data_IF_296343600260
#
_entry.id   IF_296343600260
#
_cell.length_a   1.000
_cell.length_b   1.000
_cell.length_c   1.000
_cell.angle_alpha   90.00
_cell.angle_beta   90.00
_cell.angle_gamma   90.00
#
_symmetry.space_group_name_H-M   'P 1'
#
loop_
_entity.id
_entity.type
_entity.pdbx_description
1 polymer ?
#
# COMPACT_ATOMS: atom_id res chain seq x y z
N UNK A 1 -14.23 -21.08 14.15
CA UNK A 1 -12.98 -20.17 13.86
C UNK A 1 -14.20 -18.63 13.70
N UNK A 2 -14.60 -18.05 14.59
CA UNK A 2 -15.36 -16.69 14.58
C UNK A 2 -14.11 -15.80 13.60
N UNK A 3 -14.51 -15.49 12.82
CA UNK A 3 -13.25 -14.52 11.75
C UNK A 3 -13.35 -13.04 12.72
N UNK A 4 -12.30 -12.29 13.25
CA UNK A 4 -12.74 -11.15 13.52
C UNK A 4 -13.41 -9.98 12.46
N UNK A 5 -15.03 -9.68 12.58
CA UNK A 5 -15.26 -8.52 11.19
C UNK A 5 -14.40 -7.61 11.33
N UNK A 6 -13.30 -7.15 11.94
CA UNK A 6 -12.44 -5.87 11.40
C UNK A 6 -10.90 -7.07 11.14
N UNK A 7 -10.52 -8.46 10.80
CA UNK A 7 -10.04 -8.67 9.94
C UNK A 7 -10.41 -8.88 8.15
N UNK A 8 -11.22 -7.83 8.08
CA UNK A 8 -11.86 -8.06 6.72
C UNK A 8 -11.05 -7.31 5.52
N UNK A 9 -10.98 -8.01 3.98
CA UNK A 9 -10.21 -7.60 3.41
C UNK A 9 -11.17 -6.54 2.54
N UNK A 10 -10.86 -5.63 1.60
CA UNK A 10 -9.99 -5.04 1.44
C UNK A 10 -9.54 -4.59 3.18
N UNK A 11 -7.71 -4.26 3.47
CA UNK A 11 -7.71 -3.72 4.41
C UNK A 11 -6.42 -2.72 4.03
N UNK A 12 -6.72 -1.40 4.76
CA UNK A 12 -5.72 -0.57 4.28
C UNK A 12 -4.57 -0.40 6.09
N UNK A 13 -3.21 -0.73 6.02
CA UNK A 13 -2.22 -0.36 6.76
C UNK A 13 -1.55 1.11 6.60
N UNK A 14 -2.34 1.91 7.14
CA UNK A 14 -1.21 3.30 7.64
C UNK A 14 -0.89 3.70 8.52
N UNK A 15 0.12 4.70 8.84
CA UNK A 15 1.24 5.11 9.75
C UNK A 15 2.66 6.01 9.51
N UNK A 16 3.33 6.68 10.44
CA UNK A 16 4.74 7.10 10.01
C UNK A 16 5.44 6.36 9.42
N UNK A 17 7.17 7.06 9.31
CA UNK A 17 7.95 6.11 8.92
C UNK A 17 8.57 5.14 10.01
N UNK A 18 8.80 4.46 9.83
CA UNK A 18 9.45 3.57 10.86
C UNK A 18 8.45 3.00 11.78
N UNK A 19 7.27 3.12 11.75
CA UNK A 19 6.41 2.46 12.39
C UNK A 19 5.91 1.26 12.29
N UNK A 20 6.15 0.66 12.13
CA UNK A 20 6.01 -0.97 12.07
C UNK A 20 5.19 -1.21 10.98
N UNK A 21 4.04 -0.54 10.60
CA UNK A 21 3.15 -0.70 9.27
C UNK A 21 3.43 -1.85 8.57
N UNK A 22 4.33 -2.16 8.14
CA UNK A 22 5.10 -3.20 7.48
C UNK A 22 5.01 -4.42 7.52
N UNK A 23 5.74 -4.41 9.29
CA UNK A 23 5.67 -5.76 9.82
C UNK A 23 4.03 -6.17 10.10
N UNK A 24 3.57 -5.29 10.18
CA UNK A 24 1.68 -5.64 10.49
C UNK A 24 1.27 -6.09 9.33
N UNK A 25 1.42 -5.23 8.38
CA UNK A 25 0.81 -5.53 7.09
C UNK A 25 1.02 -7.40 6.72
N UNK A 26 2.42 -7.43 6.51
CA UNK A 26 3.21 -8.92 6.39
C UNK A 26 2.41 -9.64 7.22
N UNK A 27 2.15 -9.84 8.74
CA UNK A 27 2.01 -10.72 9.45
C UNK A 27 -0.04 -10.83 9.16
N UNK A 28 -0.92 -9.31 8.49
CA UNK A 28 -2.14 -9.58 8.17
C UNK A 28 -1.79 -10.72 7.59
N UNK A 29 -1.35 -10.36 5.97
CA UNK A 29 -1.44 -11.01 4.93
C UNK A 29 -1.52 -12.65 5.48
N UNK A 30 0.19 -12.81 6.14
CA UNK A 30 0.23 -14.31 6.62
C UNK A 30 -0.69 -15.12 7.40
N UNK A 31 -1.61 -14.43 7.88
CA UNK A 31 -2.90 -14.76 8.08
C UNK A 31 -3.97 -15.61 6.87
N UNK A 32 -3.28 -15.38 6.02
CA UNK A 32 -4.42 -16.09 4.33
C UNK A 32 -3.03 -17.42 3.68
N UNK A 33 -3.31 -18.09 3.33
CA UNK A 33 -2.64 -19.19 2.65
C UNK A 33 -2.01 -18.72 1.65
N UNK A 34 -0.70 -19.06 1.67
CA UNK A 34 0.02 -19.10 0.03
C UNK A 34 -0.94 -19.39 -0.94
N UNK A 35 -0.53 -19.26 -2.25
CA UNK A 35 0.55 -17.94 -2.67
C UNK A 35 0.57 -16.80 -2.31
N UNK A 36 1.64 -16.29 -2.05
CA UNK A 36 1.83 -14.99 -1.93
C UNK A 36 2.21 -13.72 -2.74
N UNK A 37 1.84 -12.42 -3.01
CA UNK A 37 2.01 -11.53 -4.27
C UNK A 37 2.23 -10.42 -3.77
N UNK A 38 3.64 -9.95 -3.47
CA UNK A 38 3.85 -8.44 -2.98
C UNK A 38 4.48 -7.69 -4.95
N UNK A 39 3.18 -6.72 -4.79
CA UNK A 39 3.31 -5.60 -5.43
C UNK A 39 4.00 -4.57 -5.03
N UNK A 40 5.74 -4.70 -5.66
CA UNK A 40 6.25 -3.03 -5.29
C UNK A 40 5.95 -2.07 -5.80
N UNK A 41 5.65 -0.98 -5.49
CA UNK A 41 5.68 0.57 -5.92
C UNK A 41 7.12 0.59 -6.29
N UNK A 42 7.76 0.35 -4.81
CA UNK A 42 9.11 1.35 -5.31
C UNK A 42 9.78 1.24 -6.56
N UNK A 43 10.66 1.86 -7.12
CA UNK A 43 11.81 1.90 -8.13
C UNK A 43 13.49 1.99 -7.20
N UNK A 44 14.02 0.88 -6.95
CA UNK A 44 15.34 1.12 -6.45
C UNK A 44 16.37 1.90 -7.18
N UNK A 45 16.16 3.12 -7.24
CA UNK A 45 16.85 4.76 -7.17
C UNK A 45 18.10 4.33 -6.15
N UNK A 46 18.39 4.41 -4.96
CA UNK A 46 19.25 4.54 -4.35
C UNK A 46 19.02 3.12 -3.34
N UNK A 47 20.68 3.48 -3.00
CA UNK A 47 21.14 2.39 -2.30
C UNK A 47 20.42 2.20 -1.04
N UNK A 48 20.18 3.16 -0.10
CA UNK A 48 18.80 3.51 1.67
C UNK A 48 17.70 2.00 0.69
N UNK A 49 16.83 2.11 -0.44
CA UNK A 49 15.96 1.70 -0.70
C UNK A 49 16.37 0.24 -0.82
N UNK A 50 17.15 0.38 -1.79
CA UNK A 50 18.33 -1.25 -2.16
C UNK A 50 18.23 -2.31 -0.89
N UNK A 51 18.82 -1.44 0.52
CA UNK A 51 19.02 -2.22 1.60
C UNK A 51 17.66 -2.50 2.19
N UNK A 52 16.44 -1.65 2.21
CA UNK A 52 15.67 -1.91 2.65
C UNK A 52 15.10 -2.99 1.87
N UNK A 53 14.38 -2.76 0.52
CA UNK A 53 14.35 -4.00 0.20
C UNK A 53 14.98 -5.52 -0.11
N UNK A 54 16.33 -5.33 0.02
CA UNK A 54 17.17 -6.50 0.88
C UNK A 54 16.52 -7.19 1.75
N UNK A 55 16.40 -6.53 2.91
CA UNK A 55 15.56 -7.00 4.25
C UNK A 55 14.45 -7.32 4.08
N UNK A 56 13.64 -6.66 2.95
CA UNK A 56 12.19 -7.19 2.71
C UNK A 56 12.06 -8.63 2.06
N UNK A 57 13.02 -8.64 0.86
CA UNK A 57 12.98 -9.82 0.52
C UNK A 57 13.78 -10.92 1.13
N UNK A 58 14.49 -10.96 2.01
CA UNK A 58 15.70 -11.70 2.99
C UNK A 58 14.37 -12.22 3.87
N UNK A 59 13.04 -11.99 4.02
CA UNK A 59 11.62 -12.06 5.16
C UNK A 59 11.40 -12.75 4.25
N UNK A 60 10.71 -13.18 3.11
CA UNK A 60 10.01 -13.98 2.27
C UNK A 60 10.28 -15.26 1.61
N UNK A 61 9.85 -16.41 2.54
CA UNK A 61 10.00 -17.28 1.70
C UNK A 61 9.55 -17.93 0.12
N UNK A 62 9.88 -18.83 -0.32
CA UNK A 62 9.17 -19.65 -1.46
C UNK A 62 8.38 -19.42 -2.09
N UNK A 63 7.36 -18.91 -0.83
CA UNK A 63 6.28 -18.71 -1.12
C UNK A 63 5.41 -17.62 -1.79
N UNK A 64 6.30 -16.68 -1.83
CA UNK A 64 6.32 -14.86 -2.35
C UNK A 64 6.78 -15.08 -3.83
N UNK A 65 5.86 -14.69 -4.58
CA UNK A 65 6.05 -13.72 -5.97
C UNK A 65 6.20 -12.48 -5.71
N UNK A 66 7.20 -11.48 -6.21
CA UNK A 66 7.24 -9.79 -6.73
C UNK A 66 6.78 -9.24 -7.64
N UNK A 67 6.17 -8.68 -7.98
CA UNK A 67 5.78 -8.02 -8.97
C UNK A 67 5.94 -6.67 -8.72
N UNK A 68 6.59 -5.86 -10.02
CA UNK A 68 7.26 -4.37 -9.72
C UNK A 68 5.82 -4.33 -10.35
N UNK A 69 5.32 -2.60 -9.90
CA UNK A 69 4.66 -2.15 -10.49
C UNK A 69 4.58 -0.53 -9.90
N UNK A 70 5.42 0.25 -10.76
CA UNK A 70 5.63 1.36 -9.93
C UNK A 70 4.73 2.75 -10.64
N UNK A 71 3.69 2.20 -11.77
CA UNK A 71 3.06 3.09 -12.52
C UNK A 71 1.33 2.30 -12.28
N UNK A 72 1.34 0.93 -13.13
CA UNK A 72 -0.02 0.94 -13.63
C UNK A 72 -0.65 0.10 -12.41
N UNK A 73 -0.71 0.30 -11.44
CA UNK A 73 -1.12 -0.39 -9.99
C UNK A 73 -2.24 -1.09 -10.01
N UNK A 74 -3.31 -0.38 -10.89
CA UNK A 74 -4.82 -1.24 -10.98
C UNK A 74 -4.68 -2.10 -11.65
N UNK A 75 -4.11 -1.42 -13.09
CA UNK A 75 -3.99 -3.04 -13.93
C UNK A 75 -3.27 -4.54 -13.28
N UNK A 76 -2.51 -3.96 -12.78
CA UNK A 76 -1.75 -5.31 -11.90
C UNK A 76 -2.57 -6.11 -11.25
N UNK A 77 -3.25 -5.03 -10.25
CA UNK A 77 -4.33 -5.52 -9.60
C UNK A 77 -5.16 -6.33 -9.92
N UNK A 78 -6.12 -5.89 -11.24
CA UNK A 78 -7.29 -6.75 -12.01
C UNK A 78 -6.67 -7.35 -12.78
N UNK A 79 -5.33 -7.64 -12.83
CA UNK A 79 -4.75 -9.27 -13.62
C UNK A 79 -4.42 -10.52 -12.25
N UNK A 80 -4.38 -10.09 -11.35
CA UNK A 80 -4.67 -11.14 -9.84
C UNK A 80 -5.65 -11.63 -9.56
N UNK A 81 -6.90 -10.85 -10.13
CA UNK A 81 -8.06 -11.83 -9.96
C UNK A 81 -8.12 -12.76 -10.42
N UNK A 82 -9.16 -13.61 -9.48
CA UNK A 82 -9.59 -14.99 -9.48
C UNK A 82 -8.20 -16.26 -9.62
N UNK A 83 -6.85 -15.46 -9.21
CA UNK A 83 -5.71 -16.33 -8.62
C UNK A 83 -5.91 -17.12 -7.41
N UNK A 84 -6.49 -16.84 -6.65
CA UNK A 84 -6.22 -17.00 -5.25
C UNK A 84 -5.59 -17.10 -4.67
N UNK A 85 -4.39 -15.70 -4.75
CA UNK A 85 -3.21 -15.52 -4.03
C UNK A 85 -3.47 -14.20 -3.15
N UNK A 86 -2.95 -14.19 -1.78
CA UNK A 86 -2.67 -13.03 -0.98
C UNK A 86 -1.86 -12.32 -1.48
N UNK A 87 -2.61 -10.98 -1.44
CA UNK A 87 -1.64 -9.79 -2.38
C UNK A 87 -1.38 -8.52 -1.36
N UNK A 88 -0.33 -8.27 -1.04
CA UNK A 88 0.41 -7.10 -0.29
C UNK A 88 0.78 -5.83 -1.12
N UNK A 89 0.31 -4.40 -1.23
CA UNK A 89 0.99 -3.56 -2.39
C UNK A 89 1.66 -2.77 -0.56
N UNK A 90 3.20 -2.40 -1.27
CA UNK A 90 3.53 -1.46 -0.44
C UNK A 90 4.72 -0.94 -1.29
N UNK A 91 4.49 0.71 -1.59
CA UNK A 91 3.26 1.36 -0.97
C UNK A 91 2.69 2.21 -1.74
N UNK A 92 1.36 2.48 -1.07
CA UNK A 92 0.54 3.74 -1.83
C UNK A 92 1.60 4.83 -2.02
N UNK A 93 1.93 5.45 -0.97
CA UNK A 93 2.96 6.96 -1.09
C UNK A 93 3.95 7.07 -1.91
N UNK A 94 4.92 5.24 -2.24
CA UNK A 94 5.91 5.68 -3.12
C UNK A 94 5.08 5.47 -4.40
N UNK A 95 3.94 4.65 -4.75
CA UNK A 95 3.12 5.06 -6.13
C UNK A 95 2.98 6.82 -6.58
N UNK A 96 2.22 6.86 -5.71
CA UNK A 96 2.17 8.59 -5.51
C UNK A 96 3.13 9.40 -6.23
N UNK A 97 4.39 9.08 -5.59
CA UNK A 97 5.35 9.67 -5.89
C UNK A 97 6.12 9.44 -7.26
N UNK A 98 6.24 7.96 -7.68
CA UNK A 98 6.13 8.04 -9.06
C UNK A 98 5.32 8.29 -9.81
N UNK A 99 4.30 8.81 -9.69
CA UNK A 99 3.42 9.19 -10.74
C UNK A 99 3.31 10.88 -10.97
N UNK A 100 4.00 11.78 -9.90
CA UNK A 100 4.50 12.99 -9.30
C UNK A 100 5.63 13.31 -10.39
N UNK A 101 6.52 12.77 -10.02
CA UNK A 101 7.82 12.69 -11.11
C UNK A 101 7.69 12.44 -12.54
N UNK A 102 6.56 11.43 -12.67
CA UNK A 102 6.71 10.85 -14.20
C UNK A 102 6.17 12.63 -14.89
N UNK A 103 5.31 13.28 -14.28
CA UNK A 103 4.92 14.30 -14.46
C UNK A 103 3.20 14.00 -15.28
N UNK A 104 2.51 13.43 -14.37
CA UNK A 104 1.13 12.79 -14.55
C UNK A 104 0.47 13.57 -13.85
N UNK A 105 0.38 14.65 -12.98
CA UNK A 105 -0.09 15.19 -12.22
C UNK A 105 -1.27 15.96 -12.03
N UNK A 106 -2.01 16.07 -13.14
CA UNK A 106 -3.47 16.20 -13.88
C UNK A 106 -3.98 15.03 -13.72
N UNK A 107 -3.68 14.05 -13.54
CA UNK A 107 -3.92 12.04 -13.66
C UNK A 107 -4.12 11.47 -12.53
N UNK A 108 -3.43 12.42 -11.31
CA UNK A 108 -3.28 10.60 -10.67
C UNK A 108 -4.38 10.95 -9.48
N UNK A 109 -5.11 11.95 -9.43
CA UNK A 109 -6.66 11.95 -9.00
C UNK A 109 -7.84 10.43 -9.73
N UNK A 110 -7.56 10.49 -10.88
CA UNK A 110 -8.15 9.61 -12.24
C UNK A 110 -7.29 8.70 -11.42
N UNK A 111 -5.89 8.22 -11.70
CA UNK A 111 -5.65 7.13 -11.33
C UNK A 111 -6.09 6.41 -9.50
N UNK A 112 -6.12 7.23 -8.98
CA UNK A 112 -6.65 6.74 -7.64
C UNK A 112 -7.90 6.32 -7.56
N UNK A 113 -8.71 7.17 -8.05
CA UNK A 113 -10.07 6.65 -8.57
C UNK A 113 -10.28 5.15 -9.17
N UNK A 114 -9.35 4.96 -9.77
CA UNK A 114 -9.47 3.62 -10.64
C UNK A 114 -8.94 2.61 -9.79
N UNK A 115 -7.93 3.03 -9.10
CA UNK A 115 -7.25 2.01 -8.07
C UNK A 115 -8.30 1.69 -6.75
N UNK A 116 -9.33 2.79 -6.34
CA UNK A 116 -10.24 2.42 -5.29
C UNK A 116 -11.36 1.77 -6.07
N UNK A 117 -11.86 1.84 -7.28
CA UNK A 117 -12.81 0.08 -8.22
C UNK A 117 -11.92 -0.45 -8.09
N UNK A 118 -10.77 -0.86 -8.34
CA UNK A 118 -10.22 -2.49 -8.47
C UNK A 118 -10.19 -2.79 -6.86
N UNK A 119 -10.22 -2.03 -5.98
CA UNK A 119 -9.90 -2.52 -4.74
C UNK A 119 -11.08 -3.01 -4.31
N UNK A 120 -12.15 -1.92 -4.78
CA UNK A 120 -13.62 -2.93 -3.92
C UNK A 120 -14.54 -3.99 -5.12
N UNK A 121 -13.44 -4.51 -5.92
CA UNK A 121 -13.67 -5.81 -6.86
C UNK A 121 -12.84 -6.81 -6.54
N UNK A 122 -11.81 -6.34 -6.05
CA UNK A 122 -10.87 -7.24 -5.43
C UNK A 122 -11.96 -8.61 -4.63
N UNK A 123 -11.60 -10.06 -5.44
CA UNK A 123 -12.00 -10.87 -5.00
C UNK A 123 -10.83 -12.04 -4.07
N UNK A 124 -10.16 -11.20 -3.85
CA UNK A 124 -8.45 -12.39 -2.97
C UNK A 124 -8.44 -11.21 -2.17
N UNK A 125 -7.38 -11.83 -1.07
CA UNK A 125 -7.08 -11.25 -0.22
C UNK A 125 -6.42 -10.10 -0.37
N UNK A 126 -6.49 -8.76 -0.02
CA UNK A 126 -5.76 -7.44 -0.27
C UNK A 126 -5.21 -6.98 0.85
N UNK A 127 -4.11 -6.63 0.99
CA UNK A 127 -3.57 -5.47 2.31
C UNK A 127 -2.91 -4.72 1.41
N UNK A 128 -3.20 -3.31 1.87
CA UNK A 128 -2.59 -2.21 0.80
C UNK A 128 -1.50 -1.12 2.27
N UNK A 129 -0.43 -1.02 2.25
CA UNK A 129 0.47 0.14 2.95
C UNK A 129 0.22 1.40 2.30
N UNK A 130 0.21 2.06 2.92
CA UNK A 130 0.62 3.81 3.45
C UNK A 130 1.14 4.38 3.93
N UNK A 131 1.92 5.52 3.90
CA UNK A 131 2.61 6.34 4.68
C UNK A 131 1.34 7.48 5.45
N UNK A 132 1.42 7.79 6.36
CA UNK A 132 0.76 9.19 7.15
C UNK A 132 2.05 10.16 6.77
N UNK A 133 1.37 11.47 6.20
CA UNK A 133 2.62 12.20 5.56
C UNK A 133 1.90 13.85 6.27
N UNK A 134 0.82 13.89 6.60
CA UNK A 134 0.07 15.42 6.93
C UNK A 134 0.03 15.49 7.84
N UNK A 135 0.69 14.86 9.08
CA UNK A 135 0.90 15.37 10.21
C UNK A 135 2.00 16.32 10.89
N UNK A 136 2.81 17.40 10.21
CA UNK A 136 3.94 17.92 9.91
C UNK A 136 3.25 19.05 9.77
N UNK A 137 4.25 19.67 9.36
CA UNK A 137 4.66 21.30 8.87
C UNK A 137 4.21 21.13 7.28
N UNK A 138 3.66 22.51 6.89
CA UNK A 138 3.57 22.71 5.59
C UNK A 138 4.96 22.90 4.66
N UNK A 139 5.30 21.86 4.25
CA UNK A 139 6.33 21.95 3.11
C UNK A 139 6.58 23.36 2.85
N UNK A 140 7.98 23.70 2.32
CA UNK A 140 8.35 24.93 1.23
C UNK A 140 8.01 24.51 -0.01
N UNK A 141 8.91 23.47 -0.39
CA UNK A 141 8.98 22.80 -1.65
C UNK A 141 7.40 22.93 -1.92
N UNK A 142 6.81 22.88 -3.41
CA UNK A 142 5.71 23.07 -3.83
C UNK A 142 5.23 21.54 -4.33
N UNK A 143 6.29 20.96 -4.90
CA UNK A 143 6.12 19.17 -5.23
C UNK A 143 5.88 18.68 -3.74
N UNK A 144 6.25 19.00 -2.52
CA UNK A 144 6.37 18.72 -1.72
C UNK A 144 4.57 18.70 -0.87
N UNK A 145 4.19 19.87 -1.03
CA UNK A 145 2.94 20.36 -0.52
C UNK A 145 1.68 19.13 -1.80
N UNK A 146 2.47 19.44 -2.75
CA UNK A 146 1.08 18.59 -3.95
C UNK A 146 1.27 17.14 -3.41
N UNK A 147 2.34 16.69 -3.01
CA UNK A 147 2.52 15.35 -2.39
C UNK A 147 2.30 14.94 -1.63
N UNK A 148 2.26 15.55 -0.11
CA UNK A 148 1.08 15.93 0.52
C UNK A 148 -0.12 15.59 0.67
N UNK A 149 -0.14 16.53 0.28
CA UNK A 149 -2.03 16.62 -0.29
C UNK A 149 -2.23 15.70 -1.29
N UNK A 150 -1.81 14.79 -2.07
CA UNK A 150 -1.90 13.89 -2.97
C UNK A 150 -2.14 12.40 -2.16
N UNK A 151 -1.28 12.23 -1.36
CA UNK A 151 -1.04 11.10 -0.48
C UNK A 151 -2.15 11.36 0.75
N UNK A 152 -2.26 12.54 1.60
CA UNK A 152 -3.64 12.72 2.13
C UNK A 152 -5.22 12.16 1.06
N UNK A 153 -5.23 12.60 0.02
CA UNK A 153 -6.53 12.45 -0.77
C UNK A 153 -6.33 11.02 -0.81
N UNK A 154 -4.98 10.24 -1.13
CA UNK A 154 -5.60 8.97 -1.51
C UNK A 154 -5.66 7.68 -0.23
N UNK A 155 -4.85 8.74 0.55
CA UNK A 155 -5.40 7.78 2.06
C UNK A 155 -6.81 7.86 2.47
N UNK A 156 -7.08 8.53 2.34
CA UNK A 156 -9.01 9.27 2.31
C UNK A 156 -9.86 8.34 1.36
N UNK A 157 -9.61 8.44 0.27
CA UNK A 157 -10.06 7.66 -1.04
C UNK A 157 -9.76 5.80 -0.80
N UNK A 158 -8.88 5.27 -0.43
CA UNK A 158 -8.30 4.09 -0.51
C UNK A 158 -9.19 3.46 1.35
N UNK A 159 -8.98 4.32 2.28
CA UNK A 159 -10.01 3.59 3.48
C UNK A 159 -11.07 3.90 3.48
N UNK A 160 -11.97 4.34 2.41
CA UNK A 160 -13.08 4.60 2.38
C UNK A 160 -13.42 3.28 1.64
N UNK A 161 -12.92 2.63 0.55
CA UNK A 161 -12.73 1.73 -1.02
C UNK A 161 -12.14 0.47 0.00
N UNK A 162 -11.47 0.22 1.55
CA UNK A 162 -10.71 -1.07 2.02
C UNK A 162 -12.57 -1.50 3.22
N UNK A 163 -12.29 -2.62 3.33
CA UNK A 163 -13.19 -2.90 4.53
C UNK A 163 -12.53 -2.78 5.97
N UNK A 164 -11.35 -2.90 5.73
CA UNK A 164 -10.86 -2.41 7.49
C UNK A 164 -9.68 -0.81 7.49
N UNK A 165 -9.55 -0.73 8.00
CA UNK A 165 -8.40 0.62 7.88
C UNK A 165 -7.43 0.24 9.54
N UNK A 166 -6.63 0.25 9.50
CA UNK A 166 -5.67 0.02 10.85
C UNK A 166 -4.60 1.41 10.82
N UNK A 167 -4.38 2.17 11.63
CA UNK A 167 -2.92 3.18 11.99
C UNK A 167 -1.99 2.64 13.21
N UNK A 168 -0.84 2.29 12.25
CA UNK A 168 -0.02 1.56 13.17
C UNK A 168 1.10 2.87 13.73
N UNK A 169 1.26 3.21 15.01
CA UNK A 169 2.02 3.97 15.50
C UNK A 169 2.53 3.44 16.78
N UNK A 170 4.31 2.97 16.70
CA UNK A 170 5.45 2.51 17.18
C UNK A 170 5.24 1.51 17.48
N UNK A 171 5.00 0.53 16.49
CA UNK A 171 4.40 -1.14 16.53
C UNK A 171 3.37 -1.36 16.99
N UNK A 172 2.49 -0.34 17.54
CA UNK A 172 1.40 -1.20 18.14
C UNK A 172 0.03 -0.80 16.93
N UNK A 173 -0.91 -1.29 16.73
CA UNK A 173 -2.07 -1.25 15.67
C UNK A 173 -3.15 -0.27 16.11
N UNK A 174 -3.55 0.45 15.83
CA UNK A 174 -4.80 0.99 15.96
C UNK A 174 -6.07 1.16 15.19
N UNK A 175 -7.04 0.44 15.39
CA UNK A 175 -8.26 -0.17 14.55
C UNK A 175 -8.81 1.40 14.50
N UNK A 176 -8.97 1.66 13.01
CA UNK A 176 -10.16 2.82 12.27
C UNK A 176 -11.28 2.68 11.83
N UNK A 177 -11.18 1.87 11.42
CA UNK A 177 -12.45 1.29 11.01
C UNK A 177 -12.33 -0.63 10.52
#
# INVERSE_FOLDING_TARGET
MWKDPFDSIPHLVLGGARSGKSAFAEQTLASFHPPYVYVATAQVLDEEMRDRVARHQARRTADWETLETPYDLSGALGRLGGAGKAVLVDCLTIWISNLLLRGDGEEIETRIHELCLCIQRADYPLVLVSNEVGWGIVPDNALARQFRDLAGFANQKVAAACRSVTLVAAGIPLRLK
#
